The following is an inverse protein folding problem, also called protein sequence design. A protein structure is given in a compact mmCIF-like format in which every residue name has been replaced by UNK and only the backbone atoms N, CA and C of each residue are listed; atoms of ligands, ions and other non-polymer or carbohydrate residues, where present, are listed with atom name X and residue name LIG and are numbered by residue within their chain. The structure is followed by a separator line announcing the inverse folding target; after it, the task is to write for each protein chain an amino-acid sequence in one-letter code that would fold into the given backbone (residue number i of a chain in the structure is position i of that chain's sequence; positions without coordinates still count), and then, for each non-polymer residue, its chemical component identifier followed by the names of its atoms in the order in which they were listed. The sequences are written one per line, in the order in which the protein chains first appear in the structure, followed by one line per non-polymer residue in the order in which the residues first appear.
data_IF_813103664720
#
_entry.id   IF_813103664720
#
_cell.length_a   1.000
_cell.length_b   1.000
_cell.length_c   1.000
_cell.angle_alpha   90.00
_cell.angle_beta   90.00
_cell.angle_gamma   90.00
#
_symmetry.space_group_name_H-M   'P 1'
#
loop_
_entity.id
_entity.type
_entity.pdbx_description
1 polymer ?
#
# COMPACT_ATOMS: atom_id res chain seq x y z
N UNK A 1 -40.00 50.40 61.91
CA UNK A 1 -39.92 48.69 62.05
C UNK A 1 -40.39 47.85 61.10
N UNK A 2 -39.39 47.15 60.15
CA UNK A 2 -39.53 46.01 58.93
C UNK A 2 -38.33 45.40 58.90
N UNK A 3 -38.39 44.34 59.34
CA UNK A 3 -37.20 43.28 59.18
C UNK A 3 -37.23 42.98 57.58
N UNK A 4 -36.50 42.83 56.78
CA UNK A 4 -36.13 41.74 55.81
C UNK A 4 -35.01 41.43 55.36
N UNK A 5 -35.81 39.86 55.74
CA UNK A 5 -34.62 38.39 55.99
C UNK A 5 -34.34 38.12 54.61
N UNK A 6 -32.86 37.99 54.47
CA UNK A 6 -32.01 37.50 53.07
C UNK A 6 -32.05 36.02 53.09
N UNK A 7 -32.68 35.40 52.02
CA UNK A 7 -32.46 34.06 51.72
C UNK A 7 -31.07 33.34 51.16
N UNK A 8 -30.60 32.66 51.80
CA UNK A 8 -29.45 31.76 51.65
C UNK A 8 -29.53 30.62 50.60
N UNK A 9 -28.82 31.45 49.52
CA UNK A 9 -28.95 30.38 47.87
C UNK A 9 -27.02 28.72 48.43
N UNK A 10 -28.13 28.04 47.86
CA UNK A 10 -27.31 26.76 48.11
C UNK A 10 -27.08 26.87 46.42
N UNK A 11 -25.19 26.47 46.59
CA UNK A 11 -24.69 25.99 45.36
C UNK A 11 -24.68 24.73 45.42
N UNK A 12 -25.27 24.16 44.72
CA UNK A 12 -25.06 22.54 44.26
C UNK A 12 -23.85 22.65 42.75
N UNK A 13 -22.95 22.66 42.92
CA UNK A 13 -21.71 22.32 41.90
C UNK A 13 -21.70 20.75 41.32
N UNK A 14 -22.58 20.66 39.91
CA UNK A 14 -22.19 19.38 39.02
C UNK A 14 -20.96 19.82 38.67
N UNK A 15 -19.95 18.46 39.27
CA UNK A 15 -18.51 18.19 38.76
C UNK A 15 -18.66 17.07 37.67
N UNK A 16 -18.89 17.88 36.20
CA UNK A 16 -18.60 17.54 35.20
C UNK A 16 -17.36 16.46 34.53
N UNK A 17 -17.45 15.05 35.09
CA UNK A 17 -16.05 14.39 34.40
C UNK A 17 -16.06 14.18 32.93
N UNK A 18 -15.20 14.55 32.55
CA UNK A 18 -14.73 15.18 31.40
C UNK A 18 -14.26 13.46 30.95
N UNK A 19 -14.94 12.39 30.21
CA UNK A 19 -14.42 11.85 29.94
C UNK A 19 -13.42 11.98 28.49
N UNK A 20 -12.44 12.09 28.86
CA UNK A 20 -11.53 12.21 27.72
C UNK A 20 -11.44 10.95 26.58
N UNK A 21 -12.09 10.67 25.42
CA UNK A 21 -11.92 9.35 24.74
C UNK A 21 -10.25 9.60 24.54
N UNK A 22 -9.81 8.17 24.36
CA UNK A 22 -8.11 7.77 24.14
C UNK A 22 -9.09 7.59 22.26
N UNK A 23 -7.68 8.66 21.62
CA UNK A 23 -7.97 8.23 20.35
C UNK A 23 -7.03 7.04 20.39
N UNK A 24 -7.66 5.82 19.67
CA UNK A 24 -6.38 4.73 19.66
C UNK A 24 -5.47 5.17 18.90
N UNK A 25 -4.33 5.26 18.74
CA UNK A 25 -2.91 4.97 18.06
C UNK A 25 -2.89 3.82 17.20
N UNK A 26 -3.26 3.97 16.22
CA UNK A 26 -3.61 2.98 15.05
C UNK A 26 -1.99 3.17 14.40
N UNK A 27 -1.29 3.96 14.53
CA UNK A 27 -0.17 4.38 13.47
C UNK A 27 0.89 3.27 13.48
N UNK A 28 1.36 2.58 14.59
CA UNK A 28 2.53 2.34 15.44
C UNK A 28 2.70 1.27 14.76
N UNK A 29 1.78 0.38 14.56
CA UNK A 29 2.04 -1.34 13.88
C UNK A 29 1.71 -1.90 12.54
N UNK A 30 1.37 -0.39 11.65
CA UNK A 30 1.01 -1.10 9.79
C UNK A 30 2.51 -1.03 8.91
N UNK A 31 2.91 -2.34 9.28
CA UNK A 31 4.28 -2.48 8.62
C UNK A 31 4.40 -4.01 8.36
N UNK A 32 4.90 -4.49 7.20
CA UNK A 32 5.04 -5.86 7.14
C UNK A 32 5.70 -6.44 8.29
N UNK A 33 5.80 -7.63 9.06
CA UNK A 33 5.89 -7.99 9.74
C UNK A 33 7.73 -8.76 9.54
N UNK A 34 8.22 -8.89 8.59
CA UNK A 34 9.03 -9.67 8.05
C UNK A 34 10.28 -8.20 7.79
N UNK A 35 9.89 -7.33 7.03
CA UNK A 35 10.83 -6.26 6.11
C UNK A 35 10.50 -4.85 6.73
N UNK A 36 9.30 -4.85 8.02
CA UNK A 36 8.39 -3.47 8.06
C UNK A 36 8.89 -2.44 7.42
N UNK A 37 8.52 -2.70 5.46
CA UNK A 37 7.82 -1.90 4.79
C UNK A 37 6.38 -1.33 5.07
N UNK A 38 6.23 0.00 5.04
CA UNK A 38 4.96 0.61 5.43
C UNK A 38 4.40 0.88 3.89
N UNK A 39 3.12 1.16 3.89
CA UNK A 39 2.53 1.96 2.44
C UNK A 39 2.93 3.09 2.60
N UNK A 40 3.78 3.19 1.99
CA UNK A 40 4.16 4.80 1.65
C UNK A 40 2.69 5.87 1.27
N UNK A 41 3.16 7.18 2.10
CA UNK A 41 2.19 8.21 1.63
C UNK A 41 2.01 8.47 0.32
N UNK A 42 0.91 8.91 -0.30
CA UNK A 42 1.17 9.49 -1.59
C UNK A 42 1.50 8.55 -3.09
N UNK A 43 1.72 7.37 -2.52
CA UNK A 43 2.03 6.23 -3.56
C UNK A 43 1.03 6.46 -4.49
N UNK A 44 0.25 6.70 -4.94
CA UNK A 44 -0.83 6.75 -5.69
C UNK A 44 -0.72 7.75 -6.57
N UNK A 45 0.12 8.61 -6.36
CA UNK A 45 0.72 9.45 -7.40
C UNK A 45 1.49 9.01 -8.15
N UNK A 46 2.09 8.11 -7.74
CA UNK A 46 3.47 8.02 -8.00
C UNK A 46 3.59 7.18 -9.84
N UNK A 47 4.30 7.61 -10.06
CA UNK A 47 4.51 7.88 -11.46
C UNK A 47 4.53 5.95 -12.15
N UNK A 48 3.16 5.77 -13.01
CA UNK A 48 3.30 4.17 -13.91
C UNK A 48 4.64 3.95 -14.70
N UNK A 49 5.01 2.84 -14.48
CA UNK A 49 5.87 2.15 -14.95
C UNK A 49 5.63 1.13 -16.27
N UNK A 50 4.48 0.78 -15.47
CA UNK A 50 3.56 -0.45 -16.47
C UNK A 50 2.63 -0.92 -16.19
N UNK A 51 1.79 -1.40 -17.18
CA UNK A 51 0.55 -2.93 -16.61
C UNK A 51 0.64 -3.82 -16.89
N UNK A 52 0.26 -4.52 -16.00
CA UNK A 52 0.13 -6.01 -16.38
C UNK A 52 -1.40 -6.96 -16.17
N UNK A 53 -1.50 -7.71 -16.80
CA UNK A 53 -2.43 -8.73 -16.77
C UNK A 53 -1.81 -10.29 -16.20
N UNK A 54 -2.25 -10.87 -15.37
CA UNK A 54 -1.88 -11.94 -14.49
C UNK A 54 -3.20 -12.80 -14.85
N UNK A 55 -2.75 -13.58 -15.88
CA UNK A 55 -4.16 -14.75 -15.94
C UNK A 55 -4.07 -16.09 -15.04
N UNK A 56 -5.15 -16.81 -14.98
CA UNK A 56 -5.17 -18.13 -14.74
C UNK A 56 -5.54 -17.84 -13.63
N UNK A 57 -5.44 -18.30 -11.92
CA UNK A 57 -6.30 -18.70 -10.81
C UNK A 57 -5.99 -17.25 -10.21
N UNK A 58 -5.37 -16.31 -10.09
CA UNK A 58 -5.27 -14.77 -9.91
C UNK A 58 -6.30 -14.23 -10.41
N UNK A 59 -6.04 -13.98 -11.86
CA UNK A 59 -7.01 -13.51 -12.82
C UNK A 59 -6.82 -11.85 -12.89
N UNK A 60 -5.74 -11.11 -12.27
CA UNK A 60 -6.18 -9.74 -12.08
C UNK A 60 -5.51 -8.81 -12.94
N UNK A 61 -5.74 -7.66 -12.51
CA UNK A 61 -5.18 -6.38 -13.52
C UNK A 61 -4.35 -5.80 -12.70
N UNK A 62 -3.35 -5.19 -13.36
CA UNK A 62 -1.89 -4.38 -11.89
C UNK A 62 -1.29 -3.18 -12.78
N UNK A 63 -1.09 -2.23 -12.08
CA UNK A 63 -0.99 -1.22 -12.46
C UNK A 63 0.42 -1.32 -11.64
N UNK A 64 1.55 -0.78 -12.61
CA UNK A 64 2.79 -0.97 -11.25
C UNK A 64 3.58 0.45 -11.38
N UNK A 65 3.77 1.26 -10.37
CA UNK A 65 4.27 2.36 -10.25
C UNK A 65 5.40 2.38 -9.15
N UNK A 66 6.38 3.48 -9.55
CA UNK A 66 7.37 4.06 -9.18
C UNK A 66 7.69 5.12 -8.19
N UNK A 67 8.26 5.23 -7.53
CA UNK A 67 9.14 6.96 -7.08
C UNK A 67 9.78 7.31 -8.36
N UNK A 68 9.71 8.59 -7.93
CA UNK A 68 11.30 8.92 -8.82
C UNK A 68 12.68 8.37 -9.22
N UNK A 69 13.25 7.81 -8.18
CA UNK A 69 14.24 6.98 -8.18
C UNK A 69 14.09 5.82 -8.79
N UNK A 70 12.97 4.81 -8.73
CA UNK A 70 12.52 4.01 -9.74
C UNK A 70 12.61 4.08 -10.85
N UNK A 71 11.21 4.81 -11.66
CA UNK A 71 11.11 5.71 -12.68
C UNK A 71 12.53 6.24 -13.67
N UNK A 72 13.48 6.85 -12.68
CA UNK A 72 14.31 7.22 -13.31
C UNK A 72 15.25 5.85 -13.78
N UNK A 73 15.49 4.86 -12.73
CA UNK A 73 16.52 3.63 -13.16
C UNK A 73 15.77 2.55 -14.12
N UNK A 74 14.60 3.20 -14.16
CA UNK A 74 13.83 2.19 -14.91
C UNK A 74 13.95 2.81 -16.79
N UNK A 75 13.95 4.12 -16.99
CA UNK A 75 14.13 4.74 -17.96
C UNK A 75 15.23 4.64 -18.69
N UNK A 76 16.64 4.18 -17.47
CA UNK A 76 18.08 4.69 -18.28
C UNK A 76 18.32 3.30 -18.13
N UNK A 77 17.52 1.93 -17.48
CA UNK A 77 17.85 0.75 -17.73
C UNK A 77 18.52 0.48 -16.62
N UNK A 78 18.85 1.57 -14.99
CA UNK A 78 19.82 1.35 -14.42
C UNK A 78 19.49 -0.23 -13.66
N UNK A 79 20.76 -1.15 -13.68
CA UNK A 79 20.36 -2.04 -12.78
C UNK A 79 22.11 -2.52 -11.73
N UNK A 80 21.91 -2.77 -10.78
CA UNK A 80 20.82 -2.71 -9.88
C UNK A 80 20.43 -1.64 -9.43
N UNK A 81 18.95 -1.49 -8.70
CA UNK A 81 18.27 0.14 -8.47
C UNK A 81 19.02 0.30 -7.89
N UNK A 82 18.99 2.10 -7.26
CA UNK A 82 19.75 2.25 -6.47
C UNK A 82 19.30 2.68 -4.82
N UNK A 83 19.64 2.24 -3.67
CA UNK A 83 19.00 3.02 -2.76
C UNK A 83 17.99 3.70 -2.78
N UNK A 84 16.49 3.68 -2.04
CA UNK A 84 15.47 4.28 -2.16
C UNK A 84 14.46 4.11 -2.95
N UNK A 85 15.04 3.18 -4.12
CA UNK A 85 13.62 3.02 -4.68
C UNK A 85 12.62 2.18 -4.59
N UNK A 86 12.17 2.64 -4.76
CA UNK A 86 10.34 2.16 -4.20
C UNK A 86 9.44 1.85 -5.47
N UNK A 87 8.91 0.53 -5.78
CA UNK A 87 8.07 0.37 -6.37
C UNK A 87 6.81 -0.06 -5.40
N UNK A 88 5.72 0.22 -6.32
CA UNK A 88 4.13 -0.22 -5.90
C UNK A 88 3.60 -0.59 -6.95
N UNK A 89 2.96 -1.93 -6.67
CA UNK A 89 2.31 -2.94 -7.56
C UNK A 89 0.60 -2.88 -6.90
N UNK A 90 -0.57 -2.35 -7.85
CA UNK A 90 -1.70 -1.97 -7.20
C UNK A 90 -2.57 -2.90 -8.19
N UNK A 91 -2.94 -4.08 -7.64
CA UNK A 91 -3.73 -4.96 -7.96
C UNK A 91 -5.57 -4.70 -8.07
N UNK A 92 -5.84 -5.04 -9.04
CA UNK A 92 -7.53 -5.00 -9.40
C UNK A 92 -7.63 -6.38 -9.86
N UNK A 93 -9.34 -6.67 -9.73
CA UNK A 93 -10.26 -7.19 -10.26
C UNK A 93 -10.29 -7.43 -11.83
N UNK A 94 -9.66 -8.19 -12.56
CA UNK A 94 -9.81 -7.66 -14.35
C UNK A 94 -11.16 -8.26 -14.21
N UNK A 95 -11.73 -7.44 -15.02
CA UNK A 95 -13.29 -8.01 -15.75
C UNK A 95 -13.69 -7.44 -16.82
N UNK A 96 -14.92 -7.39 -17.21
CA UNK A 96 -15.30 -6.66 -18.24
C UNK A 96 -16.09 -5.07 -18.13
N UNK A 97 -15.67 -4.34 -18.81
CA UNK A 97 -16.40 -2.98 -18.61
C UNK A 97 -17.97 -3.43 -19.13
N UNK A 98 -18.54 -3.04 -18.20
CA UNK A 98 -20.33 -3.05 -18.03
C UNK A 98 -20.86 -2.30 -19.41
N UNK A 99 -19.67 -0.83 -18.70
CA UNK A 99 -20.17 0.67 -19.73
C UNK A 99 -20.15 0.11 -21.67
N UNK A 100 -18.78 -1.01 -21.59
CA UNK A 100 -18.61 -1.36 -23.21
C UNK A 100 -19.96 -2.10 -23.20
N UNK A 101 -19.88 -3.72 -22.15
CA UNK A 101 -21.22 -4.03 -22.80
C UNK A 101 -22.07 -4.02 -23.10
N UNK A 102 -22.53 -2.63 -22.60
CA UNK A 102 -24.08 -2.06 -22.67
C UNK A 102 -23.98 -2.15 -24.48
N UNK A 103 -22.62 -1.76 -24.92
CA UNK A 103 -22.92 -0.85 -25.95
C UNK A 103 -22.32 -1.87 -27.16
N UNK A 104 -21.65 -2.85 -26.82
CA UNK A 104 -20.80 -3.89 -28.02
C UNK A 104 -21.54 -4.75 -28.09
N UNK A 105 -21.54 -5.89 -29.58
CA UNK A 105 -22.15 -7.31 -29.64
C UNK A 105 -21.66 -8.09 -28.71
N UNK A 106 -20.20 -8.13 -27.79
CA UNK A 106 -19.55 -9.07 -27.35
C UNK A 106 -18.48 -8.22 -26.77
N UNK A 107 -18.29 -8.91 -24.90
CA UNK A 107 -17.13 -8.27 -24.25
C UNK A 107 -15.37 -8.31 -25.07
N UNK A 108 -15.43 -6.48 -25.20
CA UNK A 108 -13.81 -6.33 -25.63
C UNK A 108 -12.96 -5.90 -25.35
N UNK A 109 -14.01 -4.90 -23.70
CA UNK A 109 -12.54 -3.89 -23.53
C UNK A 109 -12.90 -4.37 -21.54
N UNK A 110 -11.89 -4.67 -21.22
CA UNK A 110 -11.54 -5.36 -19.77
C UNK A 110 -10.97 -3.87 -19.17
N UNK A 111 -11.33 -3.74 -17.75
CA UNK A 111 -10.83 -2.69 -16.97
C UNK A 111 -10.25 -3.53 -15.42
N UNK A 112 -9.41 -2.30 -14.44
CA UNK A 112 -9.54 -2.67 -13.01
C UNK A 112 -11.01 -2.58 -12.49
N UNK A 113 -11.58 -3.75 -11.97
CA UNK A 113 -12.72 -3.70 -10.96
C UNK A 113 -12.22 -3.08 -9.51
N UNK A 114 -12.48 -4.18 -8.26
CA UNK A 114 -11.99 -3.80 -6.95
C UNK A 114 -10.87 -4.17 -6.76
N UNK A 115 -10.28 -2.89 -6.05
CA UNK A 115 -8.83 -3.44 -5.38
C UNK A 115 -8.66 -4.55 -4.55
N UNK A 116 -7.63 -5.19 -5.06
CA UNK A 116 -7.02 -6.48 -3.81
C UNK A 116 -6.34 -6.47 -3.36
N UNK A 117 -5.49 -6.51 -3.52
CA UNK A 117 -4.17 -5.81 -2.60
C UNK A 117 -3.02 -4.73 -3.14
N UNK A 118 -2.26 -3.99 -2.47
CA UNK A 118 -1.23 -3.41 -2.96
C UNK A 118 0.19 -4.02 -2.28
N UNK A 119 1.37 -4.11 -3.06
CA UNK A 119 2.51 -4.91 -2.69
C UNK A 119 3.69 -3.26 -3.17
N UNK A 120 4.18 -3.25 -1.85
CA UNK A 120 5.47 -2.76 -1.84
C UNK A 120 6.80 -2.99 -1.89
N UNK A 121 7.81 -2.93 -3.08
CA UNK A 121 9.29 -3.12 -2.91
C UNK A 121 10.16 -1.92 -2.61
N UNK A 122 10.92 -2.25 -1.84
CA UNK A 122 11.88 -1.06 -1.35
C UNK A 122 12.94 -1.45 -1.16
N UNK A 123 13.98 -0.46 -2.32
CA UNK A 123 15.16 -1.37 -1.81
C UNK A 123 16.26 -0.48 -0.99
N UNK A 124 17.09 -1.28 -0.14
CA UNK A 124 17.86 -0.68 0.62
C UNK A 124 19.04 -1.64 0.98
N UNK A 125 20.26 -1.74 0.30
CA UNK A 125 21.23 -2.83 0.24
C UNK A 125 21.54 -3.11 1.92
N UNK A 126 21.72 -1.75 3.00
CA UNK A 126 22.12 -2.02 3.86
C UNK A 126 21.22 -2.76 4.69
N UNK A 127 19.70 -1.99 5.00
CA UNK A 127 19.04 -2.82 6.07
C UNK A 127 17.90 -4.08 5.19
N UNK A 128 18.30 -4.27 3.88
CA UNK A 128 18.05 -5.79 3.18
C UNK A 128 18.92 -6.69 2.52
N UNK A 129 19.67 -6.90 3.34
CA UNK A 129 21.53 -7.63 2.97
C UNK A 129 21.07 -8.80 2.79
N UNK A 130 20.33 -9.67 3.93
CA UNK A 130 19.59 -11.48 3.46
C UNK A 130 18.46 -11.33 2.70
N UNK A 131 18.19 -10.15 2.70
CA UNK A 131 17.42 -10.30 0.75
C UNK A 131 17.13 -9.50 -0.73
N UNK A 132 18.86 -9.80 -0.81
CA UNK A 132 19.48 -8.68 -1.88
C UNK A 132 18.74 -7.40 -1.89
N UNK A 133 19.20 -6.53 -1.02
CA UNK A 133 18.69 -5.74 -1.39
C UNK A 133 17.86 -4.67 -1.56
N UNK A 134 16.28 -5.97 -0.79
CA UNK A 134 15.30 -5.37 -1.46
C UNK A 134 14.01 -5.83 -0.02
N UNK A 135 13.21 -4.92 0.33
CA UNK A 135 12.15 -5.13 1.03
C UNK A 135 10.72 -5.25 0.67
N UNK A 136 10.31 -6.04 1.15
CA UNK A 136 8.75 -6.34 0.76
C UNK A 136 7.69 -6.34 1.76
N UNK A 137 6.36 -5.38 1.66
CA UNK A 137 5.02 -5.67 2.01
C UNK A 137 4.16 -5.65 1.29
N UNK A 138 3.30 -6.12 1.74
CA UNK A 138 1.38 -6.59 0.86
C UNK A 138 0.45 -5.83 2.25
N UNK A 139 -0.65 -5.26 1.07
CA UNK A 139 -1.47 -4.56 2.15
C UNK A 139 -3.07 -4.44 1.51
N UNK A 140 -3.56 -4.87 2.24
CA UNK A 140 -5.24 -5.15 1.82
C UNK A 140 -5.83 -4.22 2.65
N UNK A 141 -6.60 -3.37 1.95
CA UNK A 141 -7.53 -2.10 2.36
C UNK A 141 -6.65 -1.02 2.93
N UNK A 142 -5.19 -1.00 2.57
CA UNK A 142 -4.56 0.19 3.57
C UNK A 142 -3.70 -0.82 4.25
N UNK A 143 -3.91 -2.24 5.04
CA UNK A 143 -3.47 -2.90 6.15
C UNK A 143 -2.15 -3.94 6.37
N UNK A 144 -1.32 -3.57 6.33
CA UNK A 144 -0.25 -4.91 6.24
C UNK A 144 -0.63 -6.19 6.84
N UNK A 145 -0.37 -7.01 5.39
CA UNK A 145 -0.58 -8.23 5.55
C UNK A 145 0.46 -9.29 6.66
N UNK A 146 -0.30 -9.79 7.95
CA UNK A 146 0.80 -9.91 8.93
C UNK A 146 0.99 -11.80 8.71
N UNK A 147 0.85 -11.99 7.93
CA UNK A 147 1.49 -13.49 7.25
C UNK A 147 2.67 -13.49 7.17
N UNK A 148 3.31 -13.49 8.05
CA UNK A 148 4.95 -14.24 8.25
C UNK A 148 5.51 -15.11 6.50
N UNK A 149 4.85 -16.09 6.64
CA UNK A 149 5.25 -16.89 5.85
C UNK A 149 4.80 -16.39 4.20
N UNK A 150 3.63 -15.89 3.62
CA UNK A 150 3.66 -15.33 2.79
C UNK A 150 4.81 -14.16 2.31
N UNK A 151 5.20 -13.09 3.30
CA UNK A 151 5.70 -12.37 3.20
C UNK A 151 7.65 -12.86 2.57
N UNK A 152 7.79 -14.00 3.46
CA UNK A 152 9.26 -14.69 3.14
C UNK A 152 8.75 -15.06 1.78
N UNK A 153 7.97 -15.33 0.97
CA UNK A 153 7.77 -16.44 0.10
C UNK A 153 7.77 -15.23 -1.40
N UNK A 154 7.93 -13.60 -0.96
CA UNK A 154 8.13 -12.89 -2.07
C UNK A 154 9.53 -12.81 -2.55
N UNK A 155 10.78 -12.89 -1.64
CA UNK A 155 12.06 -13.26 -1.75
C UNK A 155 12.28 -14.11 -2.72
N UNK A 156 11.75 -15.04 -2.17
CA UNK A 156 12.00 -16.35 -3.19
C UNK A 156 11.61 -16.78 -4.09
N UNK A 157 10.23 -16.17 -4.18
CA UNK A 157 9.76 -15.95 -5.62
C UNK A 157 10.78 -15.27 -6.39
N UNK A 158 11.09 -13.89 -6.06
CA UNK A 158 11.58 -13.23 -6.66
C UNK A 158 13.43 -13.56 -6.81
N UNK A 159 13.89 -14.39 -6.17
CA UNK A 159 15.03 -14.79 -6.44
C UNK A 159 15.26 -15.87 -7.38
N UNK A 160 14.15 -16.33 -8.48
CA UNK A 160 14.38 -16.90 -9.47
C UNK A 160 14.24 -16.49 -10.74
N UNK A 161 14.29 -14.93 -10.76
CA UNK A 161 14.60 -14.35 -11.92
C UNK A 161 16.43 -14.19 -11.77
N UNK A 162 16.78 -14.01 -13.06
CA UNK A 162 18.26 -13.98 -13.80
C UNK A 162 18.93 -12.65 -12.89
N UNK A 163 20.06 -12.54 -12.26
CA UNK A 163 20.91 -11.79 -11.33
C UNK A 163 20.83 -10.65 -12.20
N UNK A 164 20.87 -10.38 -13.41
CA UNK A 164 20.76 -8.57 -14.27
C UNK A 164 19.34 -8.28 -13.88
N UNK A 165 18.16 -8.97 -13.22
CA UNK A 165 17.33 -8.13 -13.31
C UNK A 165 17.02 -7.33 -11.90
N UNK A 166 17.56 -8.00 -10.78
CA UNK A 166 17.35 -7.31 -9.52
C UNK A 166 16.21 -7.77 -8.81
N UNK A 167 16.18 -8.57 -9.13
CA UNK A 167 15.08 -8.97 -8.42
C UNK A 167 13.34 -8.30 -8.82
N UNK A 168 14.00 -7.82 -9.98
CA UNK A 168 12.46 -7.02 -10.53
C UNK A 168 11.61 -7.78 -11.78
N UNK A 169 10.35 -8.37 -12.02
CA UNK A 169 9.78 -8.57 -12.60
C UNK A 169 9.34 -7.13 -13.83
N UNK A 170 9.05 -6.62 -13.47
CA UNK A 170 8.86 -5.20 -14.94
C UNK A 170 9.81 -4.63 -15.33
N UNK A 171 9.27 -4.04 -16.36
CA UNK A 171 9.88 -3.27 -17.48
C UNK A 171 9.08 -2.66 -17.62
N UNK A 172 9.67 -1.26 -18.00
CA UNK A 172 9.60 -0.02 -18.71
C UNK A 172 8.60 0.48 -19.56
N UNK A 173 7.57 0.33 -19.81
CA UNK A 173 6.42 0.01 -20.77
C UNK A 173 6.46 2.16 -20.81
N UNK A 174 6.79 2.67 -22.15
CA UNK A 174 6.93 3.63 -22.31
C UNK A 174 5.21 4.50 -22.86
#
# INVERSE_FOLDING_TARGET
MRKITAPFLLVTGIAGTCLTAAVADGATNNVSPVYRVSLPDGYRDWRVITIAHEAGNNNDIRAILGNDIAVKAFREGTRPFPDGAAIARLAYVYQSSPENDAVFPAPQSFVAGDPTNVQISVKDSKKYADSGGWGYGQFENGIANQSEPLLKSCFACHTKLGPSKDLVFSHYSP
#
